data_IF_351063873825
#
_entry.id   IF_351063873825
#
_cell.length_a   1.000
_cell.length_b   1.000
_cell.length_c   1.000
_cell.angle_alpha   90.00
_cell.angle_beta   90.00
_cell.angle_gamma   90.00
#
_symmetry.space_group_name_H-M   'P 1'
#
loop_
_entity.id
_entity.type
_entity.pdbx_description
1 polymer ?
#
# COMPACT_ATOMS: atom_id res chain seq x y z
N UNK A 1 -28.84 -4.21 12.05
CA UNK A 1 -26.84 -4.36 12.33
C UNK A 1 -26.59 -3.36 12.87
N UNK A 2 -26.00 -3.14 14.10
CA UNK A 2 -25.74 -2.37 15.15
C UNK A 2 -24.23 -1.81 14.98
N UNK A 3 -23.43 -0.77 14.08
CA UNK A 3 -22.23 -0.89 13.72
C UNK A 3 -21.86 0.09 14.84
N UNK A 4 -21.17 -0.78 15.62
CA UNK A 4 -20.06 0.19 17.17
C UNK A 4 -18.83 0.80 16.37
N UNK A 5 -18.85 2.00 15.85
CA UNK A 5 -17.97 3.28 15.32
C UNK A 5 -17.01 3.25 16.68
N UNK A 6 -15.56 3.02 16.18
CA UNK A 6 -14.56 3.30 17.40
C UNK A 6 -14.26 4.84 17.26
N UNK A 7 -13.68 5.47 18.43
CA UNK A 7 -13.38 6.51 18.29
C UNK A 7 -12.11 6.74 17.36
N UNK A 8 -11.84 7.81 16.46
CA UNK A 8 -10.65 8.37 15.79
C UNK A 8 -9.27 8.09 16.71
N UNK A 9 -9.18 8.36 18.18
CA UNK A 9 -8.41 8.30 18.99
C UNK A 9 -7.95 6.77 19.64
N UNK A 10 -9.15 5.95 19.21
CA UNK A 10 -9.07 4.33 19.65
C UNK A 10 -8.23 4.10 18.52
N UNK A 11 -8.99 4.53 17.52
CA UNK A 11 -8.44 3.82 15.54
C UNK A 11 -6.83 4.08 15.78
N UNK A 12 -6.63 5.33 15.94
CA UNK A 12 -5.12 5.66 15.73
C UNK A 12 -3.83 5.15 16.82
N UNK A 13 -4.35 4.80 18.16
CA UNK A 13 -3.78 4.06 18.98
C UNK A 13 -3.94 2.39 18.74
N UNK A 14 -4.81 2.09 17.75
CA UNK A 14 -4.26 0.54 17.46
C UNK A 14 -3.29 0.82 16.38
N UNK A 15 -3.57 1.48 15.33
CA UNK A 15 -2.56 1.44 14.48
C UNK A 15 -1.10 1.63 14.85
N UNK A 16 -1.03 2.49 15.66
CA UNK A 16 0.33 2.72 15.85
C UNK A 16 1.19 1.85 17.08
N UNK A 17 -0.26 1.07 17.96
CA UNK A 17 0.66 -0.44 18.70
C UNK A 17 1.24 -0.90 17.57
N UNK A 18 0.30 -1.30 16.64
CA UNK A 18 0.53 -2.11 15.53
C UNK A 18 1.25 -1.93 14.84
N UNK A 19 1.93 -0.85 14.33
CA UNK A 19 3.35 -0.38 13.56
C UNK A 19 4.25 -0.31 14.36
N UNK A 20 4.44 0.39 15.87
CA UNK A 20 5.46 -0.27 17.06
C UNK A 20 6.16 -1.20 17.10
N UNK A 21 4.80 -2.42 16.94
CA UNK A 21 5.55 -3.87 17.28
C UNK A 21 6.23 -4.60 16.17
N UNK A 22 6.02 -3.79 14.76
CA UNK A 22 6.65 -4.38 13.34
C UNK A 22 7.90 -4.23 13.09
N UNK A 23 8.83 -5.47 12.65
CA UNK A 23 10.43 -5.11 12.28
C UNK A 23 9.84 -4.20 11.07
N UNK A 24 11.06 -3.35 11.13
CA UNK A 24 11.57 -2.24 9.91
C UNK A 24 11.44 -2.63 8.89
N UNK A 25 11.90 -3.56 8.76
CA UNK A 25 11.35 -4.12 6.98
C UNK A 25 9.82 -4.40 6.35
N UNK A 26 9.01 -3.95 7.43
CA UNK A 26 7.48 -4.53 7.48
C UNK A 26 7.00 -3.16 7.20
N UNK A 27 7.40 -2.09 8.76
CA UNK A 27 6.52 -0.10 8.87
C UNK A 27 6.58 -0.03 8.18
N UNK A 28 7.43 0.19 6.79
CA UNK A 28 6.88 1.08 5.50
C UNK A 28 6.04 0.18 4.70
N UNK A 29 5.54 -1.58 5.28
CA UNK A 29 4.48 -1.56 3.83
C UNK A 29 3.25 -1.95 4.61
N UNK A 30 3.50 -1.52 5.86
CA UNK A 30 2.06 -1.61 6.22
C UNK A 30 0.92 -1.24 6.46
N UNK A 31 1.10 0.24 5.95
CA UNK A 31 -0.10 1.04 5.82
C UNK A 31 0.66 1.64 4.15
N UNK A 32 -0.35 1.68 3.35
CA UNK A 32 -0.48 2.59 2.14
C UNK A 32 -0.65 4.20 2.65
N UNK A 33 0.41 4.32 3.19
CA UNK A 33 0.17 6.45 3.15
C UNK A 33 0.09 6.96 1.83
N UNK A 34 0.05 8.46 1.68
CA UNK A 34 0.05 9.05 0.09
C UNK A 34 1.98 8.99 -0.24
N UNK A 35 2.42 8.94 0.41
CA UNK A 35 3.84 8.94 -0.34
C UNK A 35 4.39 7.79 -0.82
N UNK A 36 4.07 6.48 0.05
CA UNK A 36 3.81 5.21 -0.66
C UNK A 36 2.90 5.18 -1.65
N UNK A 37 1.44 5.15 -1.75
CA UNK A 37 0.86 5.11 -3.22
C UNK A 37 1.36 5.99 -4.16
N UNK A 38 2.02 7.33 -3.94
CA UNK A 38 2.49 8.33 -5.10
C UNK A 38 3.94 7.20 -5.22
N UNK A 39 4.27 6.40 -4.87
CA UNK A 39 5.39 5.33 -5.37
C UNK A 39 5.27 4.28 -6.09
N UNK A 40 4.15 3.31 -5.19
CA UNK A 40 3.48 2.49 -5.75
C UNK A 40 3.07 2.78 -7.88
N UNK A 41 2.44 4.01 -7.54
CA UNK A 41 1.78 4.29 -9.01
C UNK A 41 2.83 4.85 -10.10
N UNK A 42 4.00 5.42 -9.51
CA UNK A 42 4.68 5.69 -10.22
C UNK A 42 5.53 4.70 -10.79
N UNK A 43 5.84 3.88 -10.11
CA UNK A 43 6.66 2.41 -10.06
C UNK A 43 5.95 1.91 -11.76
N UNK A 44 4.25 1.91 -11.15
CA UNK A 44 2.81 0.85 -12.53
C UNK A 44 2.93 1.84 -13.79
N UNK A 45 3.20 2.83 -13.66
CA UNK A 45 3.23 3.51 -14.89
C UNK A 45 4.41 3.82 -15.96
N UNK A 46 5.50 3.48 -14.83
CA UNK A 46 6.92 3.62 -16.07
C UNK A 46 8.26 2.37 -14.88
N UNK A 47 7.51 1.22 -15.33
CA UNK A 47 7.82 -0.13 -14.69
C UNK A 47 9.60 -0.04 -15.56
N UNK A 48 10.09 0.51 -16.31
CA UNK A 48 11.29 0.17 -16.75
C UNK A 48 12.35 0.91 -16.06
N UNK A 49 11.82 2.28 -15.38
CA UNK A 49 12.33 3.13 -14.60
C UNK A 49 12.96 3.22 -12.78
N UNK A 50 13.92 2.43 -13.16
CA UNK A 50 15.15 1.65 -11.85
C UNK A 50 15.42 3.27 -11.02
N UNK A 51 15.01 3.98 -11.29
CA UNK A 51 15.65 5.07 -10.37
C UNK A 51 14.47 5.81 -9.32
N UNK A 52 13.13 5.42 -9.95
CA UNK A 52 11.58 5.66 -8.58
C UNK A 52 11.88 4.98 -7.09
N UNK A 53 12.50 3.66 -6.86
CA UNK A 53 12.57 3.63 -5.73
C UNK A 53 13.87 2.26 -6.09
N UNK A 54 14.00 1.44 -4.72
CA UNK A 54 14.92 0.41 -4.51
C UNK A 54 14.44 -0.28 -5.38
N UNK A 55 15.40 -1.94 -5.54
CA UNK A 55 14.65 -2.92 -6.60
C UNK A 55 13.85 -3.45 -5.69
N UNK A 56 13.91 -4.21 -4.02
CA UNK A 56 12.87 -4.79 -3.31
C UNK A 56 11.58 -3.75 -3.07
N UNK A 57 11.49 -2.76 -3.27
CA UNK A 57 10.06 -1.96 -3.31
C UNK A 57 9.62 -2.12 -4.44
N UNK A 58 9.99 -2.10 -5.84
CA UNK A 58 9.70 -2.12 -6.99
C UNK A 58 9.24 -3.55 -7.45
N UNK A 59 10.00 -4.71 -6.70
CA UNK A 59 9.52 -6.36 -7.33
C UNK A 59 8.44 -6.85 -6.25
N UNK A 60 8.12 -6.09 -4.78
CA UNK A 60 7.02 -5.65 -4.42
C UNK A 60 5.74 -4.97 -5.13
N UNK A 61 5.99 -3.75 -5.35
CA UNK A 61 4.93 -3.23 -5.94
C UNK A 61 4.26 -4.05 -7.29
N UNK A 62 5.01 -4.58 -8.82
CA UNK A 62 4.58 -5.38 -9.05
C UNK A 62 3.97 -6.48 -9.07
N UNK A 63 4.53 -7.56 -7.84
CA UNK A 63 3.99 -8.66 -7.57
C UNK A 63 2.18 -8.33 -6.87
N UNK A 64 2.19 -6.92 -6.02
CA UNK A 64 1.02 -7.05 -5.52
C UNK A 64 0.23 -5.72 -5.71
N UNK A 65 0.48 -5.04 -6.70
CA UNK A 65 -0.59 -4.22 -7.50
C UNK A 65 0.03 -4.30 -8.95
N UNK A 66 -1.54 -3.36 -9.53
CA UNK A 66 -2.08 -2.96 -10.51
C UNK A 66 -2.54 -1.40 -11.05
N UNK A 67 -2.56 -0.91 -12.10
CA UNK A 67 -3.02 0.19 -12.60
C UNK A 67 -3.95 -0.12 -13.39
N UNK A 68 -5.34 0.50 -12.75
CA UNK A 68 -6.33 0.76 -13.89
C UNK A 68 -6.92 2.01 -14.19
N UNK A 69 -6.53 2.47 -15.49
CA UNK A 69 -7.14 3.89 -16.01
C UNK A 69 -8.58 3.93 -16.11
N UNK A 70 -9.05 4.86 -15.28
CA UNK A 70 -10.30 5.33 -15.11
C UNK A 70 -10.84 6.20 -16.14
N UNK A 71 -10.56 7.30 -16.86
CA UNK A 71 -10.57 7.76 -17.09
C UNK A 71 -9.06 8.44 -18.27
N UNK A 72 -8.89 9.05 -19.30
CA UNK A 72 -7.31 8.88 -20.01
C UNK A 72 -6.81 10.14 -19.01
N UNK A 73 -5.44 9.47 -18.27
CA UNK A 73 -4.83 10.38 -17.66
C UNK A 73 -5.38 10.37 -16.25
N UNK A 74 -6.30 9.76 -15.72
CA UNK A 74 -5.99 9.01 -14.06
C UNK A 74 -6.18 7.45 -14.09
N UNK A 75 -5.64 7.50 -12.80
CA UNK A 75 -5.51 5.79 -12.73
C UNK A 75 -5.72 5.83 -10.91
N UNK A 76 -6.14 4.87 -10.70
CA UNK A 76 -6.32 3.75 -9.58
C UNK A 76 -5.38 2.95 -9.16
N UNK A 77 -5.18 2.96 -8.23
CA UNK A 77 -3.97 1.77 -7.95
C UNK A 77 -4.76 0.42 -7.27
N UNK A 78 -4.87 -0.59 -7.49
CA UNK A 78 -5.63 -1.86 -7.35
C UNK A 78 -4.30 -2.95 -6.68
N UNK A 79 -5.07 -3.78 -5.21
CA UNK A 79 -4.22 -4.55 -4.89
C UNK A 79 -4.24 -6.27 -5.56
N UNK A 80 -3.42 -6.84 -6.22
CA UNK A 80 -3.75 -8.35 -7.05
C UNK A 80 -3.92 -9.29 -5.79
N UNK A 81 -5.36 -9.64 -5.39
CA UNK A 81 -5.96 -10.25 -4.53
C UNK A 81 -5.41 -11.80 -5.72
N UNK A 82 -4.05 -12.41 -5.39
CA UNK A 82 -4.01 -14.05 -5.06
C UNK A 82 -4.32 -14.54 -4.42
N UNK A 83 -5.19 -15.40 -4.37
CA UNK A 83 -5.40 -16.30 -3.81
C UNK A 83 -4.49 -16.90 -1.86
N UNK A 84 -5.19 -16.26 -1.14
CA UNK A 84 -4.57 -16.41 0.18
C UNK A 84 -4.92 -15.71 1.12
N UNK A 85 -5.90 -15.85 2.82
CA UNK A 85 -5.39 -15.21 3.28
C UNK A 85 -4.64 -14.79 3.84
N UNK A 86 -3.76 -13.70 4.53
CA UNK A 86 -2.60 -13.58 5.27
C UNK A 86 -3.15 -13.06 6.20
N UNK A 87 -2.78 -14.92 7.37
CA UNK A 87 -3.45 -14.86 8.48
C UNK A 87 -2.05 -14.55 8.99
#
# INVERSE_FOLDING_TARGET
MKYTFISKTTFENLVNTYLNNLPECKYHKALVNLELLSTIKSVLLDLKNVNICDKNIREWVRKWFYIEEIVPGDYRVMVLTTRKPVL
#
